data_IF_806808366460
#
_entry.id   IF_806808366460
#
_cell.length_a   1.000
_cell.length_b   1.000
_cell.length_c   1.000
_cell.angle_alpha   90.00
_cell.angle_beta   90.00
_cell.angle_gamma   90.00
#
_symmetry.space_group_name_H-M   'P 1'
#
loop_
_entity.id
_entity.type
_entity.pdbx_description
1 polymer ?
#
# COMPACT_ATOMS: atom_id res chain seq x y z
N UNK A 1 22.22 1.77 67.81
CA UNK A 1 22.95 1.66 66.76
C UNK A 1 23.85 3.51 66.41
N UNK A 2 24.95 3.09 66.14
CA UNK A 2 25.54 4.08 65.51
C UNK A 2 25.26 5.49 64.91
N UNK A 3 24.71 6.59 64.68
CA UNK A 3 24.15 7.35 63.65
C UNK A 3 25.22 7.98 63.14
N UNK A 4 25.54 7.95 61.61
CA UNK A 4 26.49 8.46 60.43
C UNK A 4 25.36 9.62 60.43
N UNK A 5 26.89 10.65 60.54
CA UNK A 5 26.33 11.93 59.82
C UNK A 5 27.95 12.41 59.14
N UNK A 6 27.41 13.60 58.67
CA UNK A 6 29.27 14.17 57.76
C UNK A 6 28.86 15.45 58.28
N UNK A 7 30.35 16.13 58.73
CA UNK A 7 30.50 17.44 58.98
C UNK A 7 30.59 18.46 57.91
N UNK A 8 30.47 19.32 58.12
CA UNK A 8 30.70 20.60 57.27
C UNK A 8 31.91 20.82 56.32
N UNK A 9 32.77 19.94 56.78
CA UNK A 9 34.07 19.92 55.88
C UNK A 9 34.03 18.56 54.99
N UNK A 10 33.30 18.01 54.90
CA UNK A 10 32.86 16.58 54.80
C UNK A 10 33.29 15.45 55.15
N UNK A 11 33.85 15.59 56.37
CA UNK A 11 34.06 14.40 57.07
C UNK A 11 32.91 13.31 57.38
N UNK A 12 33.27 11.65 57.43
CA UNK A 12 32.13 11.16 57.81
C UNK A 12 32.79 10.81 59.25
N UNK A 13 31.52 10.70 60.11
CA UNK A 13 31.83 10.69 61.48
C UNK A 13 30.35 9.90 62.18
N UNK A 14 30.96 9.07 63.32
CA UNK A 14 29.97 8.46 63.83
C UNK A 14 29.54 9.32 65.29
N UNK A 15 28.47 9.52 65.33
CA UNK A 15 27.54 10.50 66.72
C UNK A 15 27.74 9.18 68.15
N UNK A 16 29.27 9.76 68.85
CA UNK A 16 28.79 9.01 70.33
C UNK A 16 27.96 9.76 71.26
N UNK A 17 27.53 11.26 71.31
CA UNK A 17 26.74 11.26 72.28
C UNK A 17 26.45 13.00 72.17
N UNK A 18 25.44 13.75 72.98
CA UNK A 18 25.39 15.26 72.85
C UNK A 18 26.61 15.74 74.14
N UNK A 19 26.82 16.61 73.67
CA UNK A 19 27.34 17.69 74.52
C UNK A 19 26.50 18.31 75.66
N UNK A 20 26.44 19.25 74.30
CA UNK A 20 25.13 20.48 74.79
C UNK A 20 23.69 20.31 73.99
N UNK A 21 22.93 21.21 73.75
CA UNK A 21 21.85 21.42 72.99
C UNK A 21 22.66 21.58 71.94
N UNK A 22 23.81 22.75 71.19
CA UNK A 22 23.88 22.69 70.38
C UNK A 22 25.27 22.16 69.43
N UNK A 23 26.02 20.79 70.37
CA UNK A 23 27.50 20.54 70.22
C UNK A 23 27.13 18.69 70.29
N UNK A 24 27.94 18.34 69.13
CA UNK A 24 27.91 16.60 69.40
C UNK A 24 29.05 16.40 69.81
N UNK A 25 29.46 14.87 70.51
CA UNK A 25 30.67 14.68 70.52
C UNK A 25 30.38 13.33 68.95
N UNK A 26 31.53 13.56 68.11
CA UNK A 26 31.38 12.47 67.04
C UNK A 26 33.11 11.87 66.99
N UNK A 27 33.04 10.55 66.42
CA UNK A 27 33.76 10.17 65.75
C UNK A 27 34.49 9.86 64.66
N UNK A 28 35.40 10.29 63.83
CA UNK A 28 35.90 10.34 62.69
C UNK A 28 35.67 8.73 62.20
N UNK A 29 34.80 8.23 61.12
CA UNK A 29 34.93 7.06 60.63
C UNK A 29 36.02 7.01 59.11
N UNK A 30 37.08 6.42 59.63
CA UNK A 30 37.95 6.03 58.10
C UNK A 30 37.74 4.83 57.37
N UNK A 31 37.70 4.92 56.26
CA UNK A 31 37.37 3.84 54.97
C UNK A 31 38.52 3.08 54.94
N UNK A 32 39.25 2.24 55.44
CA UNK A 32 40.24 1.73 54.69
C UNK A 32 39.77 0.02 54.19
N UNK A 33 40.36 -0.46 52.54
CA UNK A 33 39.84 -1.38 52.40
C UNK A 33 39.18 -1.35 52.44
N UNK A 34 37.67 -0.99 52.12
CA UNK A 34 36.51 -0.82 51.52
C UNK A 34 35.99 -0.64 53.30
N UNK A 35 36.33 -1.37 54.01
CA UNK A 35 35.88 -1.36 55.47
C UNK A 35 35.47 -0.38 56.76
N UNK A 36 34.79 0.25 56.84
CA UNK A 36 34.37 1.72 57.81
C UNK A 36 34.64 1.68 58.92
N UNK A 37 35.68 2.01 59.26
CA UNK A 37 36.62 1.94 60.82
C UNK A 37 36.16 3.20 61.66
N UNK A 38 35.37 3.04 63.12
CA UNK A 38 35.45 3.83 63.41
C UNK A 38 36.53 4.28 64.60
N UNK A 39 37.42 4.29 63.89
CA UNK A 39 38.71 4.48 64.70
C UNK A 39 39.83 5.94 64.75
N UNK A 40 39.06 6.71 64.19
CA UNK A 40 39.42 8.22 64.56
C UNK A 40 39.10 8.87 65.64
N UNK A 41 39.87 10.05 66.25
CA UNK A 41 39.52 11.04 67.33
C UNK A 41 38.33 11.56 67.65
N UNK A 42 37.95 11.36 68.69
CA UNK A 42 36.48 12.08 69.57
C UNK A 42 36.86 13.64 69.14
N UNK A 43 35.68 14.05 68.95
CA UNK A 43 35.67 16.08 68.37
C UNK A 43 34.45 16.39 68.47
N UNK A 44 34.17 17.55 68.98
CA UNK A 44 33.22 18.07 69.44
C UNK A 44 32.79 18.69 68.02
N UNK A 45 31.40 18.78 67.07
CA UNK A 45 30.98 19.52 65.91
C UNK A 45 30.06 19.96 66.65
N UNK A 46 29.25 21.64 65.83
CA UNK A 46 28.23 22.03 65.81
C UNK A 46 27.27 21.83 64.99
N UNK A 47 27.65 21.46 63.67
CA UNK A 47 26.53 21.15 62.77
C UNK A 47 26.94 20.16 62.04
N UNK A 48 26.30 19.13 61.84
CA UNK A 48 25.86 17.96 61.01
C UNK A 48 25.08 17.92 60.39
N UNK A 49 25.15 17.04 59.21
CA UNK A 49 24.63 16.50 58.12
C UNK A 49 23.51 15.35 57.90
N UNK A 50 23.04 15.37 57.08
CA UNK A 50 22.76 13.88 56.95
C UNK A 50 23.26 13.34 55.79
N UNK A 51 23.58 14.27 54.76
CA UNK A 51 24.38 13.85 53.91
C UNK A 51 25.79 14.90 53.46
N UNK A 52 26.69 14.10 52.47
CA UNK A 52 27.81 14.83 52.70
C UNK A 52 27.30 16.58 52.11
N UNK A 53 28.44 17.52 52.55
CA UNK A 53 27.51 18.84 52.37
C UNK A 53 28.43 18.60 50.28
N UNK A 54 27.33 19.47 49.66
CA UNK A 54 28.16 19.53 48.09
C UNK A 54 27.90 20.68 48.37
N UNK A 55 29.36 21.33 47.31
CA UNK A 55 29.72 23.15 47.74
C UNK A 55 27.97 23.56 46.59
N UNK A 56 27.85 24.89 46.67
CA UNK A 56 26.93 25.65 45.90
C UNK A 56 27.59 25.09 44.19
N UNK A 57 28.68 25.57 43.97
CA UNK A 57 29.42 25.52 42.72
C UNK A 57 28.85 24.08 42.07
N UNK A 58 29.32 22.69 42.51
CA UNK A 58 29.46 21.84 41.74
C UNK A 58 28.33 21.18 41.93
N UNK A 59 27.15 22.12 42.39
CA UNK A 59 25.70 21.97 42.51
C UNK A 59 24.82 22.54 41.11
N UNK A 60 25.83 23.59 40.82
CA UNK A 60 25.46 24.46 39.63
C UNK A 60 25.98 24.10 39.11
N UNK A 61 27.25 23.81 39.03
CA UNK A 61 28.04 22.85 37.56
C UNK A 61 27.41 21.82 36.80
N UNK A 62 26.70 21.10 37.83
CA UNK A 62 25.50 19.76 37.18
C UNK A 62 24.77 20.26 36.76
N UNK A 63 24.09 21.24 37.47
CA UNK A 63 22.37 21.29 36.81
C UNK A 63 22.52 22.45 35.28
N UNK A 64 24.27 22.56 35.22
CA UNK A 64 24.57 23.52 33.43
C UNK A 64 24.91 22.56 33.20
N UNK A 65 25.57 21.19 33.47
CA UNK A 65 25.57 20.05 32.20
C UNK A 65 24.13 19.54 31.98
N UNK A 66 23.21 19.45 33.06
CA UNK A 66 22.39 18.65 32.81
C UNK A 66 21.32 19.23 31.92
N UNK A 67 21.29 20.61 31.79
CA UNK A 67 20.78 21.16 30.92
C UNK A 67 21.65 21.82 29.75
N UNK A 68 22.35 21.52 29.48
CA UNK A 68 23.67 21.51 28.54
C UNK A 68 22.79 20.57 27.07
N UNK A 69 23.01 19.24 28.43
CA UNK A 69 22.94 17.90 27.58
C UNK A 69 21.52 17.68 26.81
N UNK A 70 20.95 18.31 27.56
CA UNK A 70 19.03 18.56 27.51
C UNK A 70 18.69 19.12 25.92
N UNK A 71 19.61 20.52 26.14
CA UNK A 71 19.43 21.29 25.02
C UNK A 71 20.28 20.63 23.79
N UNK A 72 21.33 20.21 23.28
CA UNK A 72 21.90 19.72 22.62
C UNK A 72 21.32 17.94 22.31
N UNK A 73 20.78 17.46 22.90
CA UNK A 73 19.44 16.05 23.09
C UNK A 73 19.01 16.87 21.93
N UNK A 74 18.13 18.13 22.34
CA UNK A 74 16.89 19.03 21.64
C UNK A 74 17.42 18.92 20.29
N UNK A 75 18.32 19.91 20.14
CA UNK A 75 18.84 20.58 19.01
C UNK A 75 19.32 19.53 17.91
N UNK A 76 19.85 18.21 18.20
CA UNK A 76 20.27 17.26 17.60
C UNK A 76 18.48 16.50 17.03
N UNK A 77 17.73 16.10 17.90
CA UNK A 77 16.58 15.17 17.45
C UNK A 77 15.54 16.93 16.60
N UNK A 78 15.72 17.66 16.86
CA UNK A 78 14.96 19.03 15.71
C UNK A 78 15.76 18.82 14.53
N UNK A 79 16.98 18.88 14.34
CA UNK A 79 17.86 18.76 13.06
C UNK A 79 17.65 18.02 12.14
N UNK A 80 17.68 16.69 12.74
CA UNK A 80 17.28 15.36 11.85
C UNK A 80 15.63 15.19 11.97
N UNK A 81 15.21 15.65 12.38
CA UNK A 81 13.24 15.69 12.08
C UNK A 81 13.69 16.95 11.08
N UNK A 82 14.13 18.01 11.09
CA UNK A 82 13.83 18.90 9.85
C UNK A 82 14.80 17.98 8.73
N UNK A 83 15.75 17.46 8.87
CA UNK A 83 16.61 17.20 7.70
C UNK A 83 15.54 15.89 6.91
N UNK A 84 14.88 15.57 7.66
CA UNK A 84 13.89 14.43 7.49
C UNK A 84 12.36 14.81 6.73
N UNK A 85 12.30 16.23 7.18
CA UNK A 85 11.07 16.73 6.20
C UNK A 85 11.14 17.14 4.91
N UNK A 86 12.83 17.84 4.71
CA UNK A 86 13.62 18.59 3.97
C UNK A 86 13.76 17.27 3.15
N UNK A 87 14.18 16.17 3.34
CA UNK A 87 13.85 14.89 2.55
C UNK A 87 13.08 14.80 1.70
N UNK A 88 11.93 14.62 2.69
CA UNK A 88 10.22 14.58 1.82
C UNK A 88 9.70 15.45 0.78
N UNK A 89 9.56 16.77 1.48
CA UNK A 89 10.03 17.95 0.95
C UNK A 89 10.30 17.74 -0.80
N UNK A 90 11.95 17.53 -0.58
CA UNK A 90 12.39 17.28 -1.76
C UNK A 90 11.65 16.21 -3.11
N UNK A 91 11.36 15.22 -2.37
CA UNK A 91 11.09 13.77 -2.78
C UNK A 91 10.13 14.23 -3.61
N UNK A 92 9.03 14.57 -2.58
CA UNK A 92 7.61 15.67 -3.41
C UNK A 92 7.53 15.95 -4.12
N UNK A 93 8.34 17.03 -4.39
CA UNK A 93 8.26 18.12 -5.58
C UNK A 93 9.17 17.37 -6.56
N UNK A 94 10.24 16.42 -6.48
CA UNK A 94 10.54 16.13 -7.44
C UNK A 94 9.95 15.09 -8.36
N UNK A 95 8.76 14.00 -7.48
CA UNK A 95 7.97 13.14 -7.93
C UNK A 95 6.81 14.01 -8.88
N UNK A 96 6.36 15.31 -8.42
CA UNK A 96 5.44 16.11 -8.81
C UNK A 96 5.74 17.13 -10.45
N UNK A 97 7.40 17.05 -10.00
CA UNK A 97 7.71 17.82 -11.16
C UNK A 97 7.81 16.52 -12.36
N UNK A 98 8.85 15.42 -11.65
CA UNK A 98 8.60 14.60 -12.90
C UNK A 98 7.42 13.79 -13.62
N UNK A 99 6.19 13.70 -12.66
CA UNK A 99 4.69 13.85 -13.03
C UNK A 99 4.30 14.61 -13.88
N UNK A 100 4.09 15.86 -13.86
CA UNK A 100 4.18 16.86 -14.66
C UNK A 100 4.68 17.14 -16.26
N UNK A 101 6.03 16.42 -15.73
CA UNK A 101 7.15 16.94 -17.48
C UNK A 101 6.55 15.50 -17.94
N UNK A 102 6.06 14.47 -17.39
CA UNK A 102 5.48 13.16 -18.23
C UNK A 102 4.44 13.12 -18.46
N UNK A 103 3.40 13.82 -17.74
CA UNK A 103 2.29 14.82 -18.42
C UNK A 103 2.49 15.60 -19.57
N UNK A 104 3.05 16.70 -19.58
CA UNK A 104 3.44 17.66 -20.66
C UNK A 104 3.88 16.96 -21.61
N UNK A 105 4.55 16.07 -21.72
CA UNK A 105 5.55 15.41 -23.02
C UNK A 105 4.89 14.24 -23.31
N UNK A 106 3.59 13.61 -22.80
CA UNK A 106 2.86 12.41 -23.04
C UNK A 106 1.74 12.57 -23.05
N UNK A 107 0.98 13.37 -22.61
CA UNK A 107 -0.43 14.07 -22.87
C UNK A 107 -0.51 14.69 -24.16
N UNK A 108 -0.58 13.74 -25.27
CA UNK A 108 -0.35 13.66 -26.66
C UNK A 108 -1.98 14.91 -26.39
N UNK A 109 -2.16 15.73 -27.33
CA UNK A 109 -3.44 16.25 -27.96
C UNK A 109 -4.42 15.49 -28.56
N UNK A 110 -4.42 14.23 -28.91
CA UNK A 110 -5.72 13.32 -28.80
C UNK A 110 -6.08 13.06 -27.88
N UNK A 111 -5.53 13.02 -26.57
CA UNK A 111 -6.10 12.69 -25.36
C UNK A 111 -7.71 13.19 -24.82
N UNK A 112 -6.71 14.77 -24.93
CA UNK A 112 -7.53 15.75 -24.85
C UNK A 112 -8.29 16.28 -25.68
N UNK A 113 -8.29 15.82 -27.03
CA UNK A 113 -9.32 15.78 -27.70
C UNK A 113 -10.41 15.09 -27.45
N UNK A 114 -9.82 14.18 -26.91
CA UNK A 114 -11.64 12.82 -26.67
C UNK A 114 -11.94 13.33 -25.43
N UNK A 115 -11.37 14.04 -24.28
CA UNK A 115 -12.21 14.79 -23.64
C UNK A 115 -13.44 15.96 -24.21
N UNK A 116 -12.98 17.11 -24.88
CA UNK A 116 -13.07 17.90 -25.81
C UNK A 116 -14.57 17.06 -26.87
N UNK A 117 -14.41 15.94 -27.03
CA UNK A 117 -15.50 14.95 -27.98
C UNK A 117 -16.62 14.51 -27.23
N UNK A 118 -16.19 13.70 -25.69
CA UNK A 118 -17.09 13.82 -24.76
C UNK A 118 -17.77 14.66 -24.30
N UNK A 119 -17.16 16.13 -24.59
CA UNK A 119 -17.86 16.95 -23.85
C UNK A 119 -19.00 17.78 -24.76
N UNK A 120 -18.67 17.66 -26.15
CA UNK A 120 -19.36 18.25 -27.47
C UNK A 120 -20.12 17.00 -27.59
N UNK A 121 -20.44 15.75 -26.84
CA UNK A 121 -21.42 15.01 -27.24
C UNK A 121 -20.73 14.15 -28.34
N UNK A 122 -19.62 13.88 -28.92
CA UNK A 122 -19.57 13.37 -30.59
C UNK A 122 -19.46 12.34 -30.27
N UNK A 123 -18.72 11.40 -29.18
CA UNK A 123 -19.14 10.40 -28.75
C UNK A 123 -20.13 9.48 -29.21
N UNK A 124 -20.15 8.18 -29.94
CA UNK A 124 -21.72 7.40 -30.19
C UNK A 124 -20.67 6.20 -29.53
N UNK A 125 -19.88 5.75 -29.90
CA UNK A 125 -19.82 4.11 -29.24
C UNK A 125 -18.30 4.00 -28.06
N UNK A 126 -18.37 3.15 -27.01
CA UNK A 126 -17.63 2.90 -26.40
C UNK A 126 -16.71 1.05 -26.80
N UNK A 127 -15.52 1.21 -27.14
CA UNK A 127 -14.57 -0.17 -27.05
C UNK A 127 -13.72 -0.05 -25.18
N UNK A 128 -14.71 -1.19 -25.02
CA UNK A 128 -14.39 -1.66 -23.32
C UNK A 128 -13.47 -3.13 -23.86
N UNK A 129 -11.95 -2.60 -23.29
CA UNK A 129 -10.90 -3.10 -23.48
C UNK A 129 -10.76 -4.43 -22.29
N UNK A 130 -9.70 -5.77 -22.11
CA UNK A 130 -9.56 -6.41 -21.43
C UNK A 130 -9.96 -7.70 -21.41
N UNK A 131 -10.44 -8.48 -20.41
CA UNK A 131 -10.69 -10.15 -20.18
C UNK A 131 -12.12 -10.39 -21.36
N UNK A 132 -13.29 -9.54 -21.56
CA UNK A 132 -14.69 -9.58 -22.09
C UNK A 132 -14.74 -8.57 -23.19
N UNK A 133 -13.71 -8.35 -24.41
CA UNK A 133 -13.75 -6.87 -25.22
C UNK A 133 -15.45 -7.14 -25.78
N UNK A 134 -15.50 -5.86 -25.60
CA UNK A 134 -17.08 -5.35 -26.43
C UNK A 134 -17.30 -4.16 -26.75
N UNK A 135 -17.82 -3.52 -27.84
CA UNK A 135 -18.10 -2.41 -28.77
C UNK A 135 -19.57 -2.18 -28.18
N UNK A 136 -19.92 -1.14 -27.70
CA UNK A 136 -21.55 -0.45 -27.64
C UNK A 136 -21.61 0.81 -27.58
N UNK A 137 -22.72 0.91 -27.93
CA UNK A 137 -23.28 2.29 -28.05
C UNK A 137 -23.62 2.91 -26.91
N UNK A 138 -22.81 4.33 -26.61
CA UNK A 138 -22.99 5.37 -25.59
C UNK A 138 -23.87 5.64 -25.01
N UNK A 139 -25.34 6.08 -25.94
CA UNK A 139 -26.26 6.69 -25.44
C UNK A 139 -27.38 5.65 -25.37
N UNK A 140 -27.15 4.79 -26.19
CA UNK A 140 -28.77 3.95 -26.50
C UNK A 140 -28.50 2.50 -26.13
N UNK A 141 -27.44 1.87 -25.01
CA UNK A 141 -26.92 0.76 -25.05
C UNK A 141 -27.32 0.57 -23.64
N UNK A 142 -28.04 -0.19 -23.40
CA UNK A 142 -28.15 -0.19 -21.74
C UNK A 142 -26.97 -0.50 -21.15
N UNK A 143 -25.97 -1.05 -21.21
CA UNK A 143 -24.93 -1.24 -20.61
C UNK A 143 -23.86 -0.15 -20.10
N UNK A 144 -24.43 1.47 -20.61
CA UNK A 144 -24.06 2.68 -20.68
C UNK A 144 -25.04 3.05 -19.11
N UNK A 145 -25.91 1.87 -18.71
CA UNK A 145 -26.75 2.25 -17.82
C UNK A 145 -26.90 1.72 -16.53
N UNK A 146 -26.78 2.54 -15.25
CA UNK A 146 -26.98 1.32 -14.10
C UNK A 146 -28.36 0.88 -14.03
N UNK A 147 -28.57 -0.67 -14.23
CA UNK A 147 -30.16 -1.21 -14.21
C UNK A 147 -30.00 -2.03 -13.08
N UNK A 148 -31.44 -1.50 -11.95
CA UNK A 148 -31.78 -2.18 -11.56
C UNK A 148 -32.71 -3.59 -11.56
N UNK A 149 -32.16 -4.84 -12.15
CA UNK A 149 -32.62 -6.09 -12.51
C UNK A 149 -33.04 -7.17 -11.60
N UNK A 150 -34.27 -6.51 -11.13
CA UNK A 150 -35.24 -7.25 -9.83
C UNK A 150 -36.00 -8.81 -10.94
N UNK A 151 -35.14 -9.57 -10.65
CA UNK A 151 -35.41 -11.19 -11.01
C UNK A 151 -36.84 -11.43 -11.13
N UNK A 152 -37.62 -10.90 -9.96
CA UNK A 152 -39.31 -11.37 -9.55
C UNK A 152 -39.94 -10.38 -10.56
N UNK A 153 -39.35 -9.46 -11.64
CA UNK A 153 -40.47 -8.78 -12.33
C UNK A 153 -40.68 -8.56 -13.72
N UNK A 154 -39.35 -9.45 -13.94
CA UNK A 154 -39.04 -9.04 -15.58
C UNK A 154 -38.88 -7.56 -16.25
N UNK A 155 -39.11 -6.27 -15.21
CA UNK A 155 -38.82 -5.20 -15.45
C UNK A 155 -37.42 -4.49 -15.25
N UNK A 156 -36.89 -4.15 -16.47
CA UNK A 156 -35.25 -3.12 -16.72
C UNK A 156 -36.05 -1.50 -15.91
N UNK A 157 -35.43 -2.05 -14.47
CA UNK A 157 -35.44 -0.59 -14.09
C UNK A 157 -34.20 0.06 -14.49
N UNK A 158 -34.38 1.34 -15.32
CA UNK A 158 -32.62 2.25 -15.14
C UNK A 158 -32.76 3.49 -14.35
N UNK A 159 -31.88 3.29 -13.71
CA UNK A 159 -31.56 4.29 -12.36
C UNK A 159 -30.37 5.57 -13.04
N UNK A 160 -29.76 5.11 -13.96
CA UNK A 160 -29.51 6.41 -14.60
C UNK A 160 -28.03 6.09 -15.27
N UNK A 161 -27.39 7.03 -16.08
CA UNK A 161 -26.19 6.17 -16.41
C UNK A 161 -24.91 6.58 -15.62
N UNK A 162 -24.00 5.34 -16.32
CA UNK A 162 -22.91 5.24 -15.89
C UNK A 162 -21.76 5.90 -15.54
N UNK A 163 -20.89 5.75 -14.52
CA UNK A 163 -20.50 7.37 -14.77
C UNK A 163 -19.06 7.14 -15.38
N UNK A 164 -18.60 7.65 -16.26
CA UNK A 164 -16.86 7.44 -16.77
C UNK A 164 -15.94 8.64 -16.79
N UNK A 165 -14.85 8.24 -15.98
CA UNK A 165 -13.69 8.83 -15.31
C UNK A 165 -12.68 8.81 -16.11
N UNK A 166 -12.12 10.20 -16.30
CA UNK A 166 -10.63 10.49 -16.82
C UNK A 166 -9.56 9.87 -15.44
N UNK A 167 -8.72 9.36 -15.62
CA UNK A 167 -7.88 8.58 -14.99
C UNK A 167 -5.95 9.06 -15.08
N UNK A 168 -5.42 9.71 -14.29
CA UNK A 168 -4.27 9.97 -15.06
C UNK A 168 -2.96 8.99 -14.07
N UNK A 169 -1.99 8.60 -14.87
CA UNK A 169 -0.40 8.18 -13.81
C UNK A 169 0.37 8.48 -13.64
N UNK A 170 1.34 8.33 -12.96
CA UNK A 170 2.22 8.58 -12.53
C UNK A 170 3.49 9.13 -13.79
N UNK A 171 3.31 7.83 -14.56
CA UNK A 171 3.83 7.96 -16.02
C UNK A 171 3.24 8.85 -17.13
N UNK A 172 2.65 9.50 -16.53
CA UNK A 172 1.61 10.74 -17.94
C UNK A 172 0.54 10.17 -18.93
N UNK A 173 0.43 8.87 -19.05
CA UNK A 173 -0.68 8.22 -19.68
C UNK A 173 -1.86 8.65 -18.74
N UNK A 174 -3.07 8.73 -19.84
CA UNK A 174 -4.66 8.99 -19.22
C UNK A 174 -5.16 7.41 -19.99
N UNK A 175 -6.11 6.86 -19.06
CA UNK A 175 -7.12 6.35 -19.21
C UNK A 175 -8.53 6.46 -18.98
N UNK A 176 -9.71 6.23 -19.71
CA UNK A 176 -11.32 6.54 -19.37
C UNK A 176 -11.46 5.19 -19.24
N UNK A 177 -11.97 5.33 -18.16
CA UNK A 177 -12.89 3.83 -17.47
C UNK A 177 -14.35 4.56 -16.72
N UNK A 178 -15.14 3.26 -17.43
CA UNK A 178 -16.48 3.23 -17.52
C UNK A 178 -16.46 2.00 -15.98
N UNK A 179 -17.55 2.44 -15.08
CA UNK A 179 -17.67 2.35 -13.61
C UNK A 179 -19.10 1.59 -13.74
N UNK A 180 -19.05 0.32 -12.46
CA UNK A 180 -20.06 -0.71 -12.56
C UNK A 180 -21.38 -0.21 -12.29
N UNK A 181 -21.29 1.37 -11.58
CA UNK A 181 -22.41 1.87 -10.62
C UNK A 181 -22.44 3.50 -11.13
N UNK A 182 -23.64 3.95 -11.51
CA UNK A 182 -23.72 5.28 -11.29
C UNK A 182 -22.77 6.50 -10.69
N UNK A 183 -23.13 5.80 -9.48
CA UNK A 183 -22.11 6.83 -8.26
C UNK A 183 -20.33 6.82 -8.01
N UNK A 184 -20.28 5.45 -9.05
CA UNK A 184 -18.78 5.47 -9.46
C UNK A 184 -18.23 4.27 -8.22
N UNK A 185 -19.24 3.81 -7.13
CA UNK A 185 -19.22 2.44 -6.53
C UNK A 185 -18.39 1.38 -7.41
N UNK A 186 -18.27 0.28 -6.68
CA UNK A 186 -17.54 -1.02 -7.70
C UNK A 186 -16.32 -0.76 -8.15
N UNK A 187 -16.44 -1.64 -9.20
CA UNK A 187 -15.27 -1.93 -10.18
C UNK A 187 -15.74 -0.97 -11.29
N UNK A 188 -13.91 -0.84 -11.78
CA UNK A 188 -14.42 0.05 -13.09
C UNK A 188 -13.79 -0.87 -14.26
N UNK A 189 -13.76 -0.41 -15.58
CA UNK A 189 -13.26 -1.19 -16.99
C UNK A 189 -12.78 -0.28 -17.66
N UNK A 190 -11.62 -0.33 -18.47
CA UNK A 190 -10.71 0.63 -19.25
C UNK A 190 -11.73 0.47 -20.49
N UNK A 191 -12.11 1.98 -21.27
CA UNK A 191 -12.71 1.93 -22.40
C UNK A 191 -11.76 2.99 -23.27
N UNK A 192 -12.15 3.03 -24.50
CA UNK A 192 -11.89 3.80 -25.36
C UNK A 192 -12.53 4.29 -26.30
N UNK A 193 -12.99 5.54 -25.80
CA UNK A 193 -14.56 6.35 -26.63
C UNK A 193 -14.07 6.85 -27.85
N UNK A 194 -15.16 6.53 -28.91
CA UNK A 194 -14.99 6.09 -30.12
C UNK A 194 -16.26 7.33 -30.48
N UNK A 195 -15.70 7.90 -32.01
CA UNK A 195 -17.22 8.72 -32.90
C UNK A 195 -17.55 8.09 -33.59
N UNK A 196 -17.28 6.87 -33.75
CA UNK A 196 -18.08 5.42 -34.41
C UNK A 196 -17.48 4.51 -34.32
N UNK A 197 -18.53 3.45 -34.77
CA UNK A 197 -18.36 1.91 -34.40
C UNK A 197 -16.86 1.50 -35.46
N UNK A 198 -16.84 2.13 -36.38
CA UNK A 198 -15.23 1.49 -37.47
C UNK A 198 -14.12 2.01 -36.49
N UNK A 199 -14.34 3.45 -35.74
CA UNK A 199 -12.95 3.17 -35.56
C UNK A 199 -12.95 2.84 -34.15
N UNK A 200 -13.81 2.10 -32.82
CA UNK A 200 -13.64 1.38 -32.51
C UNK A 200 -13.45 0.24 -32.67
N UNK A 201 -14.15 0.07 -33.72
CA UNK A 201 -13.51 -2.08 -34.33
C UNK A 201 -12.11 -2.18 -34.61
N UNK A 202 -11.20 -0.94 -35.51
CA UNK A 202 -10.05 -0.69 -35.56
C UNK A 202 -9.04 -1.10 -34.14
N UNK A 203 -9.69 -0.44 -33.01
CA UNK A 203 -8.79 -0.27 -32.01
C UNK A 203 -9.22 -1.84 -31.53
N UNK A 204 -10.02 -2.54 -31.71
CA UNK A 204 -10.79 -3.91 -31.03
C UNK A 204 -9.91 -4.78 -31.89
N UNK A 205 -9.67 -4.46 -33.13
CA UNK A 205 -9.04 -5.86 -34.14
C UNK A 205 -7.03 -5.45 -33.61
N UNK A 206 -7.21 -4.52 -33.43
CA UNK A 206 -5.52 -4.08 -32.83
C UNK A 206 -5.24 -4.38 -31.66
N UNK A 207 -5.93 -4.78 -30.57
CA UNK A 207 -5.77 -5.50 -29.76
C UNK A 207 -6.20 -7.03 -29.53
N UNK A 208 -6.66 -7.71 -30.50
CA UNK A 208 -7.41 -9.00 -31.24
C UNK A 208 -5.95 -9.59 -31.55
N UNK A 209 -5.41 -8.80 -32.53
CA UNK A 209 -4.32 -8.97 -33.23
C UNK A 209 -2.92 -9.11 -32.03
N UNK A 210 -2.69 -7.89 -31.64
CA UNK A 210 -1.85 -8.64 -30.23
C UNK A 210 -2.27 -9.77 -29.42
N UNK A 211 -2.96 -9.79 -28.88
CA UNK A 211 -3.52 -11.27 -28.44
C UNK A 211 -3.15 -12.64 -29.36
N UNK A 212 -3.40 -12.63 -30.70
CA UNK A 212 -3.16 -13.81 -31.49
C UNK A 212 -1.33 -13.79 -31.68
N UNK A 213 -0.96 -12.58 -31.52
CA UNK A 213 0.18 -13.13 -32.11
C UNK A 213 1.14 -12.56 -30.74
N UNK A 214 0.51 -13.00 -29.85
CA UNK A 214 1.02 -13.56 -27.90
C UNK A 214 0.72 -15.16 -28.20
N UNK A 215 -0.64 -15.58 -28.76
CA UNK A 215 -0.85 -16.83 -28.50
C UNK A 215 -0.26 -17.92 -29.63
N UNK A 216 0.17 -17.03 -31.14
CA UNK A 216 1.02 -18.19 -31.94
C UNK A 216 2.03 -18.41 -31.08
N UNK A 217 3.38 -17.22 -30.58
CA UNK A 217 4.40 -17.29 -30.00
C UNK A 217 4.29 -18.31 -28.75
N UNK A 218 3.24 -18.63 -28.61
CA UNK A 218 2.88 -18.99 -27.34
C UNK A 218 3.49 -18.11 -25.32
N UNK A 219 3.35 -17.25 -25.90
CA UNK A 219 3.97 -16.65 -24.50
C UNK A 219 2.44 -16.39 -24.07
N UNK A 220 0.86 -16.50 -24.57
CA UNK A 220 -0.26 -16.45 -24.27
C UNK A 220 -0.58 -18.17 -24.47
N UNK A 221 -1.10 -18.95 -23.33
CA UNK A 221 -1.64 -19.74 -23.60
C UNK A 221 -3.00 -20.26 -23.31
N UNK A 222 -3.74 -19.44 -23.79
CA UNK A 222 -5.39 -19.39 -24.41
C UNK A 222 -5.46 -18.16 -24.82
N UNK A 223 -6.51 -18.04 -25.86
CA UNK A 223 -7.30 -16.84 -26.74
C UNK A 223 -8.77 -17.35 -26.87
N UNK A 224 -10.00 -16.57 -26.10
CA UNK A 224 -11.11 -16.74 -26.36
C UNK A 224 -11.78 -16.30 -27.61
N UNK A 225 -11.55 -16.93 -28.53
CA UNK A 225 -12.16 -16.40 -30.16
C UNK A 225 -13.71 -16.35 -29.68
N UNK A 226 -14.01 -17.07 -29.28
CA UNK A 226 -15.46 -17.33 -29.17
C UNK A 226 -16.41 -15.30 -28.26
N UNK A 227 -15.10 -15.76 -27.33
CA UNK A 227 -15.54 -13.92 -27.18
C UNK A 227 -15.27 -12.90 -28.57
N UNK A 228 -13.99 -13.10 -28.94
CA UNK A 228 -13.67 -11.75 -30.05
C UNK A 228 -14.90 -12.05 -31.09
N UNK A 229 -15.10 -13.29 -31.88
CA UNK A 229 -15.92 -13.53 -32.44
C UNK A 229 -17.74 -12.75 -32.19
N UNK A 230 -17.83 -12.06 -30.94
CA UNK A 230 -19.27 -11.58 -30.91
C UNK A 230 -19.34 -9.89 -30.93
N UNK A 231 -18.10 -9.61 -31.64
CA UNK A 231 -17.51 -8.23 -32.10
C UNK A 231 -17.98 -8.38 -33.39
N UNK A 232 -18.99 -7.78 -34.31
CA UNK A 232 -19.01 -7.91 -35.06
C UNK A 232 -18.19 -7.38 -36.43
N UNK A 233 -17.57 -7.40 -37.31
CA UNK A 233 -16.60 -7.42 -37.99
C UNK A 233 -14.72 -7.70 -37.88
N UNK A 234 -14.91 -7.94 -36.55
CA UNK A 234 -13.43 -8.87 -36.32
C UNK A 234 -12.90 -9.60 -37.16
N UNK A 235 -11.89 -9.89 -37.59
CA UNK A 235 -11.67 -10.56 -38.27
C UNK A 235 -10.29 -11.43 -37.75
N UNK A 236 -10.44 -12.77 -37.83
CA UNK A 236 -9.66 -13.59 -36.95
C UNK A 236 -8.46 -14.01 -38.36
N UNK A 237 -7.27 -14.24 -37.79
CA UNK A 237 -6.18 -14.31 -38.89
C UNK A 237 -6.10 -16.03 -38.91
N UNK A 238 -5.93 -16.93 -40.35
CA UNK A 238 -5.77 -17.61 -40.58
C UNK A 238 -4.96 -19.16 -39.72
N UNK A 239 -3.95 -18.40 -39.55
CA UNK A 239 -2.76 -19.34 -38.72
C UNK A 239 -3.21 -19.39 -37.11
N UNK A 240 -3.99 -18.45 -36.92
CA UNK A 240 -4.64 -18.70 -35.02
C UNK A 240 -6.07 -19.88 -35.24
N UNK A 241 -6.57 -19.43 -36.39
CA UNK A 241 -7.64 -20.70 -36.90
C UNK A 241 -7.53 -21.84 -36.67
N UNK A 242 -5.70 -22.42 -37.42
CA UNK A 242 -5.69 -23.67 -37.66
C UNK A 242 -4.87 -24.07 -36.43
N UNK A 243 -4.21 -23.27 -35.88
CA UNK A 243 -3.48 -23.55 -34.00
C UNK A 243 -4.67 -24.37 -33.65
N UNK A 244 -5.67 -23.01 -33.40
CA UNK A 244 -6.46 -23.32 -32.55
C UNK A 244 -7.63 -24.51 -32.86
N UNK A 245 -8.05 -24.69 -34.02
CA UNK A 245 -8.28 -26.23 -34.01
C UNK A 245 -8.04 -26.65 -34.00
N UNK A 246 -6.53 -26.77 -33.94
CA UNK A 246 -5.60 -28.52 -33.82
C UNK A 246 -5.41 -28.33 -32.22
N UNK A 247 -5.57 -27.40 -31.44
CA UNK A 247 -5.59 -27.60 -29.92
C UNK A 247 -6.82 -28.16 -29.52
N UNK A 248 -8.18 -27.28 -29.52
CA UNK A 248 -9.56 -27.75 -29.51
C UNK A 248 -9.86 -29.44 -29.91
N UNK A 249 -8.95 -29.76 -31.24
CA UNK A 249 -8.81 -31.33 -31.75
C UNK A 249 -8.49 -32.15 -30.42
N UNK A 250 -7.25 -31.81 -30.10
CA UNK A 250 -6.06 -32.18 -29.23
C UNK A 250 -7.00 -32.45 -28.23
N UNK A 251 -7.30 -31.62 -27.32
CA UNK A 251 -8.24 -31.40 -26.22
C UNK A 251 -9.49 -32.74 -26.42
N UNK A 252 -10.18 -32.30 -27.22
CA UNK A 252 -11.37 -33.55 -27.55
C UNK A 252 -10.64 -35.19 -27.56
N UNK A 253 -9.98 -35.21 -28.17
CA UNK A 253 -9.28 -36.74 -28.07
C UNK A 253 -9.02 -37.05 -26.78
N UNK A 254 -8.57 -36.16 -25.92
CA UNK A 254 -7.88 -36.71 -24.74
C UNK A 254 -9.05 -36.31 -24.11
N UNK A 255 -9.78 -35.58 -23.89
CA UNK A 255 -11.18 -35.79 -23.14
C UNK A 255 -12.00 -37.21 -23.79
N UNK A 256 -11.92 -37.99 -24.77
CA UNK A 256 -12.93 -38.91 -25.33
C UNK A 256 -11.75 -39.90 -24.57
N UNK A 257 -10.62 -40.00 -23.87
CA UNK A 257 -9.79 -40.86 -23.71
C UNK A 257 -9.68 -40.70 -22.26
N UNK A 258 -9.87 -40.00 -21.90
CA UNK A 258 -10.26 -39.78 -20.23
C UNK A 258 -11.23 -40.63 -19.97
N UNK A 259 -12.54 -39.51 -20.75
CA UNK A 259 -14.65 -40.56 -20.59
C UNK A 259 -13.96 -41.90 -20.80
N UNK A 260 -13.07 -42.77 -21.48
CA UNK A 260 -13.44 -44.38 -22.18
C UNK A 260 -12.88 -44.73 -20.69
N UNK A 261 -11.48 -44.53 -20.38
CA UNK A 261 -11.07 -45.20 -18.90
C UNK A 261 -12.06 -45.21 -17.32
N UNK A 262 -12.70 -43.73 -17.64
CA UNK A 262 -13.48 -43.74 -16.24
C UNK A 262 -15.15 -44.84 -17.09
N UNK A 263 -15.85 -45.11 -17.62
CA UNK A 263 -16.31 -45.47 -17.87
C UNK A 263 -16.23 -46.99 -17.72
N UNK A 264 -14.95 -47.78 -18.57
CA UNK A 264 -14.12 -48.64 -18.09
C UNK A 264 -14.38 -48.79 -16.71
N UNK A 265 -13.96 -48.02 -15.78
CA UNK A 265 -13.73 -48.18 -14.50
C UNK A 265 -15.23 -48.66 -13.96
N UNK A 266 -16.32 -47.63 -14.79
CA UNK A 266 -17.61 -47.85 -13.72
C UNK A 266 -18.66 -49.00 -14.46
N UNK A 267 -18.12 -49.82 -15.26
CA UNK A 267 -18.51 -50.98 -16.08
C UNK A 267 -17.64 -52.06 -14.69
N UNK A 268 -16.59 -51.73 -14.90
CA UNK A 268 -16.08 -52.72 -13.95
C UNK A 268 -16.69 -52.85 -12.33
N UNK A 269 -17.16 -51.22 -11.84
CA UNK A 269 -17.59 -51.87 -10.41
C UNK A 269 -19.14 -51.74 -10.59
N UNK A 270 -20.27 -52.03 -12.05
CA UNK A 270 -21.11 -52.25 -11.90
C UNK A 270 -21.23 -54.17 -11.10
N UNK A 271 -21.75 -54.15 -10.13
CA UNK A 271 -22.63 -55.01 -9.19
C UNK A 271 -23.35 -56.16 -10.45
N UNK A 272 -23.36 -57.61 -10.68
CA UNK A 272 -23.73 -58.24 -11.89
C UNK A 272 -25.35 -57.70 -11.42
N UNK A 273 -26.34 -57.94 -12.65
CA UNK A 273 -27.77 -57.34 -12.50
C UNK A 273 -28.91 -58.75 -11.36
N UNK A 274 -29.30 -58.27 -10.49
CA UNK A 274 -29.75 -59.64 -9.85
C UNK A 274 -29.88 -60.61 -10.69
N UNK A 275 -30.32 -61.89 -10.48
CA UNK A 275 -30.30 -63.25 -11.14
C UNK A 275 -31.97 -63.27 -10.25
N UNK A 276 -32.62 -63.59 -11.41
CA UNK A 276 -34.55 -63.72 -10.89
C UNK A 276 -33.90 -65.18 -10.47
#
# INVERSE_FOLDING_TARGET
>A
MTQIKYTGDGKKVAVIGKLNAEQAIVQEIFVSAGQEIPSGENFVVKSLHDAPAISWKENDLKKQEERYERETKRLKDDLESQSRRLGIAKEKAKSHADALMAFANKAEAPQLDILKKFLSGEITHLYKAGYSPEIFEWADDLKSFDTDNDSWNRRVKVDGMKLVSLFGYSDGNLAYRLHTYRDGSGGSAEILPATSYEQALGWAQADFNKQCAEYLAGTNRGLSLETWKKIEGIVTPPEVVEKYEAEKTKSKRERIEKLRVELEKLESELPAPPTE
#
